data_IF_360862585504
#
_entry.id   IF_360862585504
#
_cell.length_a   1.000
_cell.length_b   1.000
_cell.length_c   1.000
_cell.angle_alpha   90.00
_cell.angle_beta   90.00
_cell.angle_gamma   90.00
#
_symmetry.space_group_name_H-M   'P 1'
#
loop_
_entity.id
_entity.type
_entity.pdbx_description
1 polymer ?
#
# COMPACT_ATOMS: atom_id res chain seq x y z
N UNK A 1 -11.45 -17.17 7.70
CA UNK A 1 -10.23 -16.70 8.67
C UNK A 1 -10.52 -17.11 10.16
N UNK A 2 -9.57 -18.02 10.99
CA UNK A 2 -9.66 -17.70 12.26
C UNK A 2 -8.79 -16.24 12.87
N UNK A 3 -8.80 -16.36 14.41
CA UNK A 3 -8.45 -14.96 14.80
C UNK A 3 -6.81 -14.62 14.31
N UNK A 4 -6.18 -15.72 14.81
CA UNK A 4 -4.52 -15.93 14.72
C UNK A 4 -4.16 -15.72 13.18
N UNK A 5 -4.99 -15.50 11.96
CA UNK A 5 -4.38 -15.45 10.79
C UNK A 5 -5.03 -13.69 10.45
N UNK A 6 -6.12 -13.15 11.54
CA UNK A 6 -6.12 -12.02 11.34
C UNK A 6 -5.05 -10.79 11.80
N UNK A 7 -4.53 -11.79 13.52
CA UNK A 7 -3.63 -11.22 14.00
C UNK A 7 -1.70 -11.09 12.91
N UNK A 8 -1.63 -12.03 12.22
CA UNK A 8 -0.74 -11.86 11.58
C UNK A 8 -0.57 -11.25 10.09
N UNK A 9 -1.71 -10.58 9.68
CA UNK A 9 -2.07 -9.92 8.46
C UNK A 9 -1.67 -8.56 9.05
N UNK A 10 -1.83 -8.50 10.46
CA UNK A 10 -2.11 -7.12 11.24
C UNK A 10 -0.19 -7.02 11.74
N UNK A 11 0.36 -8.19 11.92
CA UNK A 11 1.88 -8.00 12.23
C UNK A 11 2.53 -7.59 11.13
N UNK A 12 1.63 -7.90 9.63
CA UNK A 12 2.70 -7.74 8.50
C UNK A 12 2.33 -6.18 8.14
N UNK A 13 1.39 -6.25 7.89
CA UNK A 13 1.20 -4.61 7.90
C UNK A 13 1.42 -3.44 8.71
N UNK A 14 1.98 -3.73 9.92
CA UNK A 14 2.72 -2.92 11.14
C UNK A 14 4.29 -3.05 10.47
N UNK A 15 4.60 -3.42 10.09
CA UNK A 15 5.96 -3.09 8.93
C UNK A 15 6.05 -1.50 8.35
N UNK A 16 4.39 -1.31 7.84
CA UNK A 16 4.66 0.31 7.14
C UNK A 16 5.06 1.33 7.64
N UNK A 17 4.80 1.28 9.44
CA UNK A 17 4.93 2.17 10.46
C UNK A 17 6.32 2.57 9.97
N UNK A 18 7.06 1.46 10.18
CA UNK A 18 8.71 1.91 10.12
C UNK A 18 9.49 1.83 8.43
N UNK A 19 8.24 1.77 7.63
CA UNK A 19 8.72 2.15 6.00
C UNK A 19 8.59 3.70 5.72
N UNK A 20 9.66 4.03 5.57
CA UNK A 20 9.95 5.50 5.05
C UNK A 20 9.64 5.58 3.57
N UNK A 21 9.12 6.90 3.60
CA UNK A 21 8.63 7.55 2.23
C UNK A 21 10.15 8.57 1.98
N UNK A 22 9.97 8.71 0.75
CA UNK A 22 10.62 10.13 0.09
C UNK A 22 10.14 11.48 0.47
N UNK A 23 8.38 11.74 0.97
CA UNK A 23 7.91 12.80 1.55
C UNK A 23 8.44 13.25 3.16
N UNK A 24 8.14 14.24 3.32
CA UNK A 24 8.66 14.61 4.90
C UNK A 24 7.45 15.56 5.36
N UNK A 25 7.53 15.63 6.30
CA UNK A 25 5.84 16.14 6.88
C UNK A 25 6.77 17.68 6.84
N UNK A 26 5.45 18.57 7.78
CA UNK A 26 5.90 19.97 7.46
C UNK A 26 7.20 20.26 8.64
N UNK A 27 7.37 19.50 9.42
CA UNK A 27 8.29 19.46 10.84
C UNK A 27 9.51 19.03 10.15
N UNK A 28 9.69 18.47 8.76
CA UNK A 28 11.15 17.54 8.02
C UNK A 28 11.16 16.22 8.46
N UNK A 29 10.45 15.96 9.10
CA UNK A 29 10.39 14.30 9.67
C UNK A 29 10.10 13.48 8.79
N UNK A 30 10.69 12.92 7.80
CA UNK A 30 10.51 11.69 6.40
C UNK A 30 9.02 10.62 7.25
N UNK A 31 7.85 11.05 6.28
CA UNK A 31 6.83 9.91 6.77
C UNK A 31 6.79 8.77 6.56
N UNK A 32 5.94 8.15 7.11
CA UNK A 32 6.19 6.62 6.51
C UNK A 32 5.28 6.25 5.84
N UNK A 33 4.96 5.08 5.34
CA UNK A 33 3.85 4.41 4.58
C UNK A 33 2.57 4.38 5.07
N UNK A 34 2.44 4.15 6.55
CA UNK A 34 1.18 3.94 7.02
C UNK A 34 0.72 5.43 7.37
N UNK A 35 1.24 6.40 7.90
CA UNK A 35 0.98 7.70 7.92
C UNK A 35 0.75 8.26 6.31
N UNK A 36 1.10 7.60 5.24
CA UNK A 36 0.55 8.33 4.16
C UNK A 36 -0.61 7.53 3.83
N UNK A 37 -0.58 6.50 4.11
CA UNK A 37 -2.23 5.53 3.86
C UNK A 37 -3.15 6.00 4.49
N UNK A 38 -2.84 6.77 5.94
CA UNK A 38 -4.05 6.87 6.80
C UNK A 38 -4.35 8.56 6.04
N UNK A 39 -3.44 9.20 5.78
CA UNK A 39 -3.96 10.57 5.37
C UNK A 39 -4.68 10.42 3.65
N UNK A 40 -4.49 9.79 3.03
CA UNK A 40 -5.07 9.69 2.35
C UNK A 40 -6.18 8.87 2.02
N UNK A 41 -6.68 7.98 2.73
CA UNK A 41 -8.32 7.45 3.43
C UNK A 41 -8.97 8.76 3.76
N UNK A 42 -8.08 9.31 4.63
CA UNK A 42 -8.98 10.55 5.40
C UNK A 42 -9.01 11.67 4.37
N UNK A 43 -8.47 11.71 3.30
CA UNK A 43 -8.64 12.83 2.25
C UNK A 43 -10.17 12.33 1.48
N UNK A 44 -10.21 10.88 1.25
CA UNK A 44 -11.15 10.34 0.37
C UNK A 44 -12.49 10.54 1.27
N UNK A 45 -12.22 10.01 2.37
CA UNK A 45 -13.16 10.35 3.64
C UNK A 45 -13.88 11.97 3.67
N UNK A 46 -13.22 12.53 3.32
CA UNK A 46 -13.73 13.97 3.26
C UNK A 46 -14.26 14.28 1.97
N UNK A 47 -13.22 13.95 1.15
CA UNK A 47 -14.23 14.77 -0.01
C UNK A 47 -15.33 13.61 -0.67
N UNK A 48 -15.94 13.02 0.09
CA UNK A 48 -16.92 11.99 -0.27
C UNK A 48 -18.07 12.39 -0.84
N UNK A 49 -18.16 13.93 -0.80
CA UNK A 49 -19.69 14.87 -1.33
C UNK A 49 -19.51 15.64 -3.05
N UNK A 50 -17.80 15.57 -2.72
CA UNK A 50 -17.49 15.81 -4.36
C UNK A 50 -17.74 15.31 -5.22
N UNK A 51 -17.85 14.13 -5.12
CA UNK A 51 -17.55 12.54 -6.28
C UNK A 51 -19.16 11.93 -5.91
N UNK A 52 -20.21 12.38 -6.16
CA UNK A 52 -21.41 11.32 -5.56
C UNK A 52 -21.76 10.37 -6.60
N UNK A 53 -20.96 10.51 -7.62
CA UNK A 53 -20.95 9.05 -8.43
C UNK A 53 -20.33 8.15 -7.88
N UNK A 54 -19.49 8.65 -7.18
CA UNK A 54 -17.93 7.07 -6.85
C UNK A 54 -18.63 6.43 -5.18
N UNK A 55 -18.67 5.73 -5.26
CA UNK A 55 -18.25 4.43 -4.00
C UNK A 55 -16.86 4.73 -2.95
N UNK A 56 -17.73 5.58 -2.20
CA UNK A 56 -16.33 6.13 -1.46
C UNK A 56 -15.91 4.57 -0.46
N UNK A 57 -16.64 4.19 0.14
CA UNK A 57 -16.27 2.98 0.76
C UNK A 57 -15.32 2.33 -0.04
N UNK A 58 -15.10 1.92 -1.19
CA UNK A 58 -14.33 1.28 -1.90
C UNK A 58 -13.10 1.86 -1.96
N UNK A 59 -13.30 3.46 -2.83
CA UNK A 59 -11.81 4.07 -2.28
C UNK A 59 -11.23 3.96 -1.18
N UNK A 60 -11.96 4.73 -0.12
CA UNK A 60 -11.59 4.45 1.58
C UNK A 60 -10.35 3.01 1.38
N UNK A 61 -11.00 1.32 1.17
CA UNK A 61 -10.73 0.70 1.34
C UNK A 61 -9.47 0.36 0.45
N UNK A 62 -9.67 0.54 -0.89
CA UNK A 62 -8.29 0.76 -1.29
C UNK A 62 -7.16 1.65 -1.06
N UNK A 63 -7.37 3.27 -0.66
CA UNK A 63 -6.38 3.45 0.15
C UNK A 63 -5.94 3.12 1.58
N UNK A 64 -6.49 2.30 1.81
CA UNK A 64 -6.12 1.43 3.16
C UNK A 64 -4.63 0.58 2.62
N UNK A 65 -5.09 -0.65 1.74
CA UNK A 65 -4.23 -1.57 1.58
C UNK A 65 -3.16 -1.06 0.19
N UNK A 66 -3.54 0.11 -0.63
CA UNK A 66 -2.56 -0.01 -2.20
C UNK A 66 -1.21 0.31 -1.97
N UNK A 67 -0.86 0.06 -0.63
CA UNK A 67 1.07 0.39 -0.11
C UNK A 67 1.22 -0.89 0.34
N UNK A 68 0.01 -1.85 0.39
CA UNK A 68 0.57 -2.73 1.97
C UNK A 68 1.75 -3.74 1.02
N UNK A 69 2.08 -4.10 -0.24
CA UNK A 69 2.98 -4.39 -0.88
C UNK A 69 5.04 -4.15 -0.09
N UNK A 70 4.49 -2.89 0.10
CA UNK A 70 5.97 -1.99 0.58
C UNK A 70 5.85 -2.53 2.42
N UNK A 71 5.21 -3.68 2.82
CA UNK A 71 6.03 -4.13 4.11
C UNK A 71 7.15 -5.13 3.94
N UNK A 72 7.14 -5.65 2.14
CA UNK A 72 8.20 -6.17 1.90
C UNK A 72 9.05 -5.75 0.64
N UNK A 73 9.07 -4.81 -0.12
CA UNK A 73 9.60 -3.91 -0.87
C UNK A 73 10.31 -2.47 -0.58
N UNK A 74 9.69 -2.29 0.77
CA UNK A 74 9.79 -0.85 0.59
C UNK A 74 9.34 0.25 -0.31
N UNK A 75 9.00 1.48 0.36
CA UNK A 75 8.50 2.66 -0.58
C UNK A 75 9.66 2.71 -1.97
N UNK A 76 10.16 2.00 -2.55
CA UNK A 76 10.38 2.74 -3.71
C UNK A 76 10.01 3.61 -4.73
N UNK A 77 11.06 4.90 -4.91
CA UNK A 77 10.30 5.97 -5.66
C UNK A 77 10.02 5.87 -7.21
N UNK A 78 8.97 6.66 -7.44
CA UNK A 78 8.59 6.04 -8.74
C UNK A 78 9.77 6.45 -9.79
N UNK A 79 10.65 7.67 -9.10
CA UNK A 79 11.36 8.17 -10.55
C UNK A 79 12.74 6.69 -10.44
N UNK A 80 12.64 6.24 -9.32
CA UNK A 80 13.85 4.95 -9.73
C UNK A 80 13.01 3.66 -10.38
N UNK A 81 11.58 4.05 -10.39
CA UNK A 81 11.03 2.80 -11.19
C UNK A 81 11.23 3.48 -12.51
N UNK A 82 10.74 4.26 -12.78
CA UNK A 82 10.66 5.04 -14.27
C UNK A 82 12.39 4.92 -14.96
N UNK A 83 12.89 4.70 -13.81
CA UNK A 83 14.47 4.58 -14.68
C UNK A 83 15.47 3.27 -14.95
N UNK A 84 14.35 2.59 -13.76
CA UNK A 84 14.59 1.33 -14.34
C UNK A 84 14.08 0.56 -15.22
N UNK A 85 12.77 0.87 -15.43
CA UNK A 85 12.00 0.34 -17.01
C UNK A 85 12.78 1.35 -18.13
N UNK A 86 13.14 2.26 -17.79
CA UNK A 86 13.65 3.56 -19.22
C UNK A 86 15.44 2.78 -19.48
N UNK A 87 15.78 2.92 -18.58
CA UNK A 87 17.03 2.42 -19.23
C UNK A 87 17.86 0.73 -18.70
N UNK A 88 16.82 0.01 -18.29
CA UNK A 88 17.37 -0.95 -17.95
C UNK A 88 16.52 -2.07 -18.46
N UNK A 89 15.98 -1.90 -18.91
CA UNK A 89 14.15 -3.04 -19.16
C UNK A 89 13.57 -3.71 -18.34
N UNK A 90 14.35 -3.21 -17.39
CA UNK A 90 13.69 -4.26 -15.77
C UNK A 90 12.21 -3.64 -15.30
N UNK A 91 11.40 -4.68 -15.36
CA UNK A 91 10.24 -4.41 -14.63
C UNK A 91 10.47 -5.18 -13.24
N UNK A 92 10.27 -4.05 -12.75
CA UNK A 92 10.20 -3.89 -11.05
C UNK A 92 9.28 -4.57 -10.14
N UNK A 93 7.65 -4.54 -10.85
CA UNK A 93 6.31 -4.93 -10.91
C UNK A 93 6.19 -6.42 -11.33
N UNK A 94 7.11 -6.78 -12.22
CA UNK A 94 6.51 -8.67 -12.41
C UNK A 94 6.99 -9.74 -11.17
N UNK A 95 8.51 -9.08 -10.82
CA UNK A 95 8.77 -10.05 -9.48
C UNK A 95 8.13 -9.82 -8.32
N UNK A 96 7.14 -8.55 -7.63
CA UNK A 96 7.01 -8.29 -6.60
C UNK A 96 5.52 -8.43 -6.40
N UNK A 97 4.61 -7.89 -7.39
CA UNK A 97 3.17 -7.19 -7.28
C UNK A 97 2.22 -8.64 -7.52
N UNK A 98 2.76 -9.08 -8.85
CA UNK A 98 2.48 -10.25 -8.74
C UNK A 98 2.00 -11.48 -8.23
N UNK A 99 3.49 -11.62 -7.56
CA UNK A 99 4.20 -12.82 -6.20
C UNK A 99 3.08 -12.22 -5.20
N UNK A 100 3.06 -11.38 -4.72
CA UNK A 100 2.80 -10.86 -3.34
C UNK A 100 1.00 -10.38 -3.56
N UNK A 101 0.75 -10.52 -5.01
CA UNK A 101 -0.88 -10.36 -4.48
C UNK A 101 -1.27 -11.64 -4.94
N UNK A 102 -0.71 -12.50 -5.55
CA UNK A 102 -1.06 -14.09 -5.76
C UNK A 102 -0.76 -14.89 -4.50
N UNK A 103 0.37 -14.66 -3.40
CA UNK A 103 0.52 -14.94 -2.37
C UNK A 103 -0.13 -14.26 -1.25
N UNK A 104 -1.15 -13.03 -1.35
CA UNK A 104 -2.12 -12.56 -0.37
C UNK A 104 -3.78 -13.23 -0.93
N UNK A 105 -3.79 -13.30 -2.29
CA UNK A 105 -5.05 -13.78 -2.91
C UNK A 105 -4.98 -15.39 -2.41
N UNK A 106 -3.85 -16.67 -2.72
CA UNK A 106 -3.73 -17.93 -2.62
C UNK A 106 -3.69 -17.96 -0.55
N UNK A 107 -3.54 -16.92 -0.03
CA UNK A 107 -3.87 -16.92 2.06
C UNK A 107 -5.11 -17.13 1.44
N UNK A 108 -6.29 -15.86 1.01
CA UNK A 108 -7.87 -15.46 1.00
C UNK A 108 -8.53 -16.91 0.59
N UNK A 109 -8.01 -17.49 -1.14
CA UNK A 109 -8.81 -18.54 -1.70
C UNK A 109 -8.64 -19.70 -0.61
N UNK A 110 -7.17 -20.33 0.40
CA UNK A 110 -7.34 -21.40 0.97
C UNK A 110 -7.84 -21.56 2.19
N UNK A 111 -8.77 -20.63 2.11
CA UNK A 111 -9.61 -20.10 3.80
C UNK A 111 -10.95 -19.72 3.39
N UNK A 112 -11.08 -20.01 1.79
CA UNK A 112 -12.72 -20.35 1.26
C UNK A 112 -13.03 -21.62 0.66
#
# INVERSE_FOLDING_TARGET
MNSREYLEILHVAERLKDTTRHCTTSNRRTESVAEHSWRISLMAFLLRHEFPDVDINKVVDMCLIHDLGECFTGDIPTFIKTLAENFYGLDIYEADASAIINEALAQIEKIS
#
